data_IF_631952025598
#
_entry.id   IF_631952025598
#
_cell.length_a   1.000
_cell.length_b   1.000
_cell.length_c   1.000
_cell.angle_alpha   90.00
_cell.angle_beta   90.00
_cell.angle_gamma   90.00
#
_symmetry.space_group_name_H-M   'P 1'
#
loop_
_entity.id
_entity.type
_entity.pdbx_description
1 polymer ?
#
# COMPACT_ATOMS: atom_id res chain seq x y z
N UNK A 1 -32.01 -64.16 17.53
CA UNK A 1 -30.94 -63.52 18.25
C UNK A 1 -29.94 -62.92 16.72
N UNK A 2 -29.55 -61.73 16.36
CA UNK A 2 -28.58 -61.48 15.37
C UNK A 2 -27.10 -61.26 15.82
N UNK A 3 -26.83 -62.07 15.81
CA UNK A 3 -24.92 -61.67 16.03
C UNK A 3 -24.91 -60.55 15.61
N UNK A 4 -24.55 -59.42 16.15
CA UNK A 4 -23.60 -58.34 15.54
C UNK A 4 -21.98 -58.80 15.64
N UNK A 5 -21.83 -58.75 13.86
CA UNK A 5 -20.22 -58.36 13.73
C UNK A 5 -19.24 -58.04 14.57
N UNK A 6 -18.38 -58.33 15.11
CA UNK A 6 -17.47 -57.47 15.78
C UNK A 6 -16.25 -56.59 15.12
N UNK A 7 -16.36 -55.60 15.09
CA UNK A 7 -15.57 -54.65 14.24
C UNK A 7 -13.93 -54.87 14.62
N UNK A 8 -13.25 -55.22 13.22
CA UNK A 8 -11.90 -55.62 13.49
C UNK A 8 -10.55 -54.39 13.80
N UNK A 9 -10.01 -54.54 14.24
CA UNK A 9 -8.88 -53.99 14.54
C UNK A 9 -8.69 -52.56 13.47
N UNK A 10 -8.27 -53.84 12.14
CA UNK A 10 -7.77 -53.34 11.17
C UNK A 10 -8.96 -52.13 10.31
N UNK A 11 -10.00 -52.53 10.69
CA UNK A 11 -10.98 -51.43 9.91
C UNK A 11 -11.31 -50.16 11.30
N UNK A 12 -10.55 -50.32 12.28
CA UNK A 12 -10.75 -48.93 13.68
C UNK A 12 -9.07 -48.51 13.28
N UNK A 13 -8.03 -49.00 12.69
CA UNK A 13 -6.83 -48.30 12.35
C UNK A 13 -7.08 -47.40 10.88
N UNK A 14 -8.09 -48.45 10.03
CA UNK A 14 -8.02 -47.75 8.86
C UNK A 14 -9.21 -46.32 8.47
N UNK A 15 -9.86 -46.53 9.28
CA UNK A 15 -10.84 -45.28 9.73
C UNK A 15 -10.50 -44.21 10.57
N UNK A 16 -9.59 -44.58 11.06
CA UNK A 16 -8.44 -43.58 12.53
C UNK A 16 -7.57 -42.83 11.57
N UNK A 17 -6.84 -43.47 10.23
CA UNK A 17 -6.04 -43.34 9.04
C UNK A 17 -6.58 -42.15 7.92
N UNK A 18 -8.02 -42.66 7.61
CA UNK A 18 -8.74 -41.82 6.82
C UNK A 18 -9.29 -40.53 7.84
N UNK A 19 -9.93 -40.55 8.96
CA UNK A 19 -10.01 -39.47 9.68
C UNK A 19 -9.17 -38.44 9.93
N UNK A 20 -7.87 -38.90 10.57
CA UNK A 20 -6.50 -37.73 10.27
C UNK A 20 -6.31 -37.10 9.20
N UNK A 21 -6.31 -38.17 8.53
CA UNK A 21 -6.06 -37.12 6.65
C UNK A 21 -6.93 -36.17 6.40
N UNK A 22 -8.33 -36.28 6.50
CA UNK A 22 -9.41 -35.74 5.97
C UNK A 22 -9.11 -34.60 6.94
N UNK A 23 -8.94 -34.50 8.19
CA UNK A 23 -8.65 -33.18 9.23
C UNK A 23 -7.45 -32.89 8.79
N UNK A 24 -6.30 -33.20 8.83
CA UNK A 24 -5.32 -32.05 8.21
C UNK A 24 -5.62 -31.70 7.13
N UNK A 25 -6.17 -32.05 5.33
CA UNK A 25 -6.64 -31.76 4.81
C UNK A 25 -7.59 -29.86 4.82
N UNK A 26 -8.21 -30.52 5.47
CA UNK A 26 -9.78 -29.33 6.02
C UNK A 26 -8.73 -28.11 6.99
N UNK A 27 -7.99 -28.46 7.64
CA UNK A 27 -7.14 -27.45 8.59
C UNK A 27 -6.01 -27.20 7.90
N UNK A 28 -5.33 -27.26 6.53
CA UNK A 28 -4.78 -26.68 5.77
C UNK A 28 -5.29 -25.66 4.79
N UNK A 29 -6.43 -26.00 4.27
CA UNK A 29 -7.43 -25.14 3.87
C UNK A 29 -7.90 -24.25 4.37
N UNK A 30 -8.22 -24.35 5.20
CA UNK A 30 -8.18 -22.93 6.61
C UNK A 30 -7.45 -22.11 6.75
N UNK A 31 -6.49 -22.97 6.98
CA UNK A 31 -5.04 -21.70 7.69
C UNK A 31 -4.77 -20.61 5.90
N UNK A 32 -4.74 -21.71 4.94
CA UNK A 32 -4.29 -20.83 3.73
C UNK A 32 -5.31 -19.33 3.61
N UNK A 33 -6.87 -20.28 3.89
CA UNK A 33 -7.73 -19.02 3.36
C UNK A 33 -7.64 -17.76 4.57
N UNK A 34 -7.28 -17.81 5.84
CA UNK A 34 -6.68 -17.11 6.41
C UNK A 34 -5.61 -16.35 6.26
N UNK A 35 -4.61 -17.08 5.60
CA UNK A 35 -3.23 -16.23 5.14
C UNK A 35 -3.84 -14.93 4.33
N UNK A 36 -4.42 -15.93 2.87
CA UNK A 36 -4.77 -14.70 1.76
C UNK A 36 -5.64 -13.89 1.78
N UNK A 37 -6.50 -13.98 3.32
CA UNK A 37 -7.72 -12.87 3.48
C UNK A 37 -6.82 -11.63 4.09
N UNK A 38 -5.50 -11.65 4.80
CA UNK A 38 -5.11 -10.57 5.49
C UNK A 38 -4.04 -10.34 4.43
N UNK A 39 -3.62 -10.71 3.62
CA UNK A 39 -2.68 -10.28 2.35
C UNK A 39 -3.74 -9.23 1.27
N UNK A 40 -5.08 -9.81 1.25
CA UNK A 40 -5.90 -9.17 0.82
C UNK A 40 -6.18 -7.76 1.16
N UNK A 41 -6.93 -7.87 2.50
CA UNK A 41 -7.27 -7.11 3.47
C UNK A 41 -5.93 -5.53 3.17
N UNK A 42 -4.77 -5.86 3.40
CA UNK A 42 -3.47 -5.09 3.18
C UNK A 42 -3.50 -4.62 1.52
N UNK A 43 -3.72 -5.31 1.00
CA UNK A 43 -3.72 -4.67 -0.69
C UNK A 43 -4.30 -3.57 -0.79
N UNK A 44 -6.06 -4.09 -0.03
CA UNK A 44 -6.92 -3.20 -0.36
C UNK A 44 -6.64 -1.47 0.70
N UNK A 45 -6.00 -1.58 1.67
CA UNK A 45 -5.71 -0.59 2.40
C UNK A 45 -4.67 -0.11 1.90
N UNK A 46 -3.67 -0.01 1.28
CA UNK A 46 -2.44 0.10 0.44
C UNK A 46 -3.20 0.80 -1.08
N UNK A 47 -3.88 0.63 -1.44
CA UNK A 47 -4.96 0.94 -2.84
C UNK A 47 -5.66 2.35 -2.49
N UNK A 48 -6.58 2.23 -1.09
CA UNK A 48 -7.14 2.94 -0.38
C UNK A 48 -6.08 4.67 -0.31
N UNK A 49 -5.10 3.87 0.40
CA UNK A 49 -4.05 5.21 0.89
C UNK A 49 -3.15 5.84 -0.32
N UNK A 50 -3.04 5.20 -1.12
CA UNK A 50 -2.84 5.58 -2.68
C UNK A 50 -3.73 6.44 -3.27
N UNK A 51 -4.90 6.35 -2.84
CA UNK A 51 -6.14 6.49 -3.89
C UNK A 51 -6.49 8.66 -3.06
N UNK A 52 -6.35 8.20 -1.79
CA UNK A 52 -6.28 9.09 -0.29
C UNK A 52 -5.23 10.50 -1.24
N UNK A 53 -4.06 10.30 -0.93
CA UNK A 53 -2.60 10.38 -1.58
C UNK A 53 -3.31 10.95 -2.47
N UNK A 54 -3.51 10.38 -3.56
CA UNK A 54 -3.79 11.04 -4.94
C UNK A 54 -5.11 12.45 -4.91
N UNK A 55 -5.85 11.95 -4.40
CA UNK A 55 -7.06 12.80 -4.13
C UNK A 55 -6.33 13.81 -3.52
N UNK A 56 -6.09 14.36 -2.28
CA UNK A 56 -4.84 15.18 -1.77
C UNK A 56 -4.53 16.17 -2.71
N UNK A 57 -3.12 15.53 -3.07
CA UNK A 57 -2.56 16.12 -4.35
C UNK A 57 -3.38 16.92 -5.20
N UNK A 58 -4.67 16.67 -5.76
CA UNK A 58 -5.20 17.20 -6.45
C UNK A 58 -5.50 18.18 -6.18
N UNK A 59 -5.77 18.73 -4.92
CA UNK A 59 -6.29 19.77 -4.52
C UNK A 59 -4.65 20.94 -4.50
N UNK A 60 -3.65 20.42 -5.24
CA UNK A 60 -2.59 21.00 -5.21
C UNK A 60 -2.75 21.66 -6.42
N UNK A 61 -3.39 21.08 -7.18
CA UNK A 61 -3.50 21.24 -9.02
C UNK A 61 -3.89 23.21 -8.82
N UNK A 62 -2.90 23.65 -9.20
CA UNK A 62 -2.64 25.05 -9.86
C UNK A 62 -3.67 25.34 -11.32
N UNK A 63 -4.46 26.43 -11.22
CA UNK A 63 -5.08 26.80 -13.19
C UNK A 63 -3.60 27.74 -13.78
N UNK A 64 -2.46 27.77 -13.07
CA UNK A 64 -1.32 28.86 -13.39
C UNK A 64 -0.60 28.14 -13.11
N UNK A 65 -0.35 27.45 -14.93
CA UNK A 65 0.91 26.36 -14.83
C UNK A 65 1.94 27.08 -15.02
N UNK A 66 2.24 28.47 -14.79
CA UNK A 66 3.95 28.91 -14.33
C UNK A 66 4.09 28.83 -12.93
N UNK A 67 3.66 27.97 -11.69
CA UNK A 67 3.23 28.00 -10.46
C UNK A 67 4.61 26.84 -10.51
N UNK A 68 5.31 26.77 -10.22
CA UNK A 68 6.19 25.78 -9.35
C UNK A 68 5.94 24.87 -7.98
N UNK A 69 6.01 25.69 -7.06
CA UNK A 69 5.40 25.12 -6.06
C UNK A 69 4.13 25.62 -5.39
N UNK A 70 3.03 25.36 -5.41
CA UNK A 70 1.81 25.58 -4.84
C UNK A 70 1.99 24.97 -3.16
N UNK A 71 2.02 25.77 -2.36
CA UNK A 71 1.14 25.82 -1.05
C UNK A 71 0.01 26.45 -0.63
N UNK A 72 -1.07 25.34 -0.82
CA UNK A 72 -1.81 26.08 -0.65
C UNK A 72 -2.42 25.81 1.39
N UNK A 73 -1.90 27.21 1.84
CA UNK A 73 -2.22 27.33 3.28
C UNK A 73 -1.43 26.12 4.19
N UNK A 74 -0.50 25.81 4.43
CA UNK A 74 0.55 25.40 5.08
C UNK A 74 -0.48 23.83 5.48
N UNK A 75 0.03 22.54 4.69
CA UNK A 75 -0.98 21.34 5.18
C UNK A 75 -0.35 21.23 6.52
N UNK A 76 -1.16 20.99 7.49
CA UNK A 76 -0.90 20.95 9.33
C UNK A 76 -0.78 19.42 8.74
N UNK A 77 0.08 18.84 9.82
CA UNK A 77 0.07 17.29 10.16
C UNK A 77 0.22 16.18 9.43
N UNK A 78 0.11 15.05 9.41
CA UNK A 78 0.42 13.87 8.85
C UNK A 78 0.71 14.50 6.92
N UNK A 79 0.03 15.25 6.59
CA UNK A 79 -0.01 15.63 5.12
C UNK A 79 1.53 16.26 4.63
N UNK A 80 2.09 16.75 5.87
CA UNK A 80 3.29 18.06 5.52
C UNK A 80 4.82 17.03 5.43
N UNK A 81 4.89 16.87 3.67
CA UNK A 81 6.36 15.83 3.60
C UNK A 81 7.66 16.06 4.25
N UNK A 82 7.89 17.49 4.22
CA UNK A 82 9.37 17.53 4.66
C UNK A 82 8.71 18.99 5.50
N UNK A 83 9.52 19.55 6.50
CA UNK A 83 9.29 20.93 7.32
C UNK A 83 9.35 22.27 6.22
N UNK A 84 10.38 21.88 5.01
CA UNK A 84 10.57 22.28 3.85
C UNK A 84 9.96 22.54 2.62
N UNK A 85 9.32 21.51 2.38
CA UNK A 85 8.69 21.47 0.93
C UNK A 85 6.91 21.21 0.87
N UNK A 86 6.92 20.65 2.23
CA UNK A 86 5.12 20.30 2.66
C UNK A 86 4.43 19.52 1.63
N UNK A 87 3.27 19.46 1.37
CA UNK A 87 2.59 18.82 -0.05
C UNK A 87 3.16 20.09 -0.96
N UNK A 88 3.42 19.81 -2.17
CA UNK A 88 3.43 20.45 -3.05
C UNK A 88 3.97 19.96 -4.49
N UNK A 89 3.17 20.01 -5.76
CA UNK A 89 3.47 19.56 -6.84
C UNK A 89 5.18 20.18 -7.45
N UNK A 90 5.54 20.30 -6.58
CA UNK A 90 7.21 20.94 -7.16
C UNK A 90 7.96 19.55 -7.79
N UNK A 91 8.55 19.60 -8.85
CA UNK A 91 8.91 18.78 -9.96
C UNK A 91 10.33 19.23 -9.98
N UNK A 92 11.00 18.23 -11.02
CA UNK A 92 12.16 18.65 -11.50
C UNK A 92 12.24 18.04 -13.31
N UNK A 93 12.93 18.35 -14.32
CA UNK A 93 12.76 17.89 -15.39
C UNK A 93 13.88 16.76 -15.68
N UNK A 94 14.37 16.25 -14.56
CA UNK A 94 16.02 15.23 -14.69
C UNK A 94 15.81 14.25 -13.71
N UNK A 95 14.24 13.66 -13.34
CA UNK A 95 14.75 12.72 -12.37
C UNK A 95 13.04 12.93 -11.58
N UNK A 96 12.90 13.87 -11.23
CA UNK A 96 11.96 14.63 -10.27
C UNK A 96 12.11 14.75 -9.02
N UNK A 97 11.47 15.50 -8.29
CA UNK A 97 11.49 15.80 -6.97
C UNK A 97 10.60 14.60 -5.71
N UNK A 98 11.05 13.68 -5.24
CA UNK A 98 10.69 12.80 -4.08
C UNK A 98 10.47 13.46 -2.86
N UNK A 99 8.79 13.64 -2.38
CA UNK A 99 8.54 13.74 -1.25
C UNK A 99 8.25 12.46 -0.34
N UNK A 100 8.17 12.45 0.65
CA UNK A 100 8.16 11.47 1.70
C UNK A 100 6.61 11.60 2.53
N UNK A 101 6.07 11.13 2.23
CA UNK A 101 4.73 10.94 2.95
C UNK A 101 4.48 9.72 4.22
N UNK A 102 5.76 8.64 4.56
CA UNK A 102 5.19 7.62 5.14
C UNK A 102 4.67 7.77 6.41
N UNK A 103 4.45 8.73 7.02
CA UNK A 103 4.12 9.05 8.22
C UNK A 103 2.64 8.62 8.27
N UNK A 104 1.97 8.86 7.11
CA UNK A 104 0.08 8.28 6.58
C UNK A 104 0.18 7.20 6.94
N UNK A 105 1.30 5.97 7.17
CA UNK A 105 1.16 4.71 7.80
C UNK A 105 1.29 4.23 8.47
N UNK A 106 1.90 5.28 9.62
CA UNK A 106 1.47 4.89 10.95
C UNK A 106 1.00 4.89 11.65
N UNK A 107 0.35 4.41 12.95
CA UNK A 107 -0.83 4.09 13.15
C UNK A 107 -1.69 2.93 12.30
N UNK A 108 -1.42 2.29 11.62
CA UNK A 108 -2.22 1.36 10.25
C UNK A 108 -1.74 -0.07 10.29
N UNK A 109 -2.12 -0.66 9.49
CA UNK A 109 -1.96 -1.88 9.76
C UNK A 109 -1.27 -2.67 8.70
N UNK A 110 -0.50 -1.45 7.74
CA UNK A 110 0.44 -1.32 7.20
C UNK A 110 2.09 -0.87 7.88
N UNK A 111 1.68 -0.76 8.65
CA UNK A 111 2.76 -0.42 9.52
C UNK A 111 3.31 -1.79 10.35
N UNK A 112 4.59 -2.03 10.27
CA UNK A 112 5.46 -3.23 10.85
C UNK A 112 5.62 -2.79 12.45
N UNK A 113 4.87 -3.66 13.11
CA UNK A 113 4.79 -3.53 14.92
C UNK A 113 6.61 -2.87 14.86
N UNK A 114 6.48 -1.91 15.95
CA UNK A 114 7.79 -1.26 16.42
C UNK A 114 8.38 -0.70 15.42
N UNK A 115 8.23 -0.58 13.96
CA UNK A 115 9.01 0.49 12.88
C UNK A 115 8.23 1.86 12.93
N UNK A 116 8.60 2.45 12.29
CA UNK A 116 8.24 4.42 11.97
C UNK A 116 8.39 3.77 10.82
N UNK A 117 8.02 4.29 9.97
CA UNK A 117 7.83 4.13 8.37
C UNK A 117 8.29 5.36 8.28
N UNK A 118 9.23 5.57 7.13
CA UNK A 118 9.78 6.52 6.82
C UNK A 118 10.57 6.35 4.66
N UNK A 119 10.90 7.67 4.39
CA UNK A 119 11.82 7.32 3.43
C UNK A 119 13.15 6.24 3.28
N UNK A 120 13.32 5.73 2.87
CA UNK A 120 14.73 4.92 3.12
C UNK A 120 14.44 3.36 3.74
N UNK A 121 13.27 3.53 4.52
CA UNK A 121 13.13 2.25 5.68
C UNK A 121 12.82 0.80 4.45
N UNK A 122 13.73 0.27 5.56
CA UNK A 122 13.47 -1.30 3.89
C UNK A 122 12.26 -2.43 4.15
N UNK A 123 11.37 -1.61 5.61
CA UNK A 123 10.29 -2.17 5.80
C UNK A 123 8.70 -1.86 5.34
N UNK A 124 8.98 -0.61 5.73
CA UNK A 124 7.67 0.17 4.99
C UNK A 124 7.63 1.76 4.72
N UNK A 125 7.49 2.74 3.26
CA UNK A 125 7.53 3.91 3.35
C UNK A 125 6.14 4.03 2.01
N UNK A 126 5.97 5.21 1.96
CA UNK A 126 5.44 6.10 1.27
C UNK A 126 5.89 7.19 0.84
N UNK A 127 5.96 7.17 -0.82
CA UNK A 127 6.80 8.45 -0.90
C UNK A 127 6.22 8.53 -2.35
N UNK A 128 6.28 9.91 -3.11
CA UNK A 128 5.89 10.37 -4.62
C UNK A 128 6.80 10.85 -4.87
N UNK A 129 6.64 10.71 -6.40
CA UNK A 129 8.05 11.92 -7.30
C UNK A 129 7.30 12.43 -8.17
N UNK A 130 7.47 13.79 -7.92
CA UNK A 130 6.93 14.49 -9.47
C UNK A 130 7.85 14.55 -10.61
N UNK A 131 7.29 14.59 -11.40
CA UNK A 131 8.26 15.28 -12.46
C UNK A 131 7.31 15.80 -13.84
N UNK A 132 8.49 16.73 -14.18
CA UNK A 132 7.99 17.74 -15.02
C UNK A 132 8.16 17.24 -16.28
N UNK A 133 6.65 17.63 -17.09
CA UNK A 133 6.94 17.00 -18.27
C UNK A 133 5.88 18.12 -19.74
N UNK A 134 6.43 18.12 -20.77
CA UNK A 134 6.12 18.83 -21.62
C UNK A 134 4.76 17.87 -22.40
N UNK A 135 3.54 18.77 -22.37
CA UNK A 135 2.45 18.08 -22.39
C UNK A 135 1.65 18.90 -24.01
N UNK A 136 2.53 19.52 -24.23
CA UNK A 136 1.77 20.70 -25.25
C UNK A 136 1.29 21.85 -25.08
N UNK A 137 1.04 21.77 -23.71
CA UNK A 137 0.32 23.08 -23.18
C UNK A 137 1.26 24.23 -22.83
N UNK A 138 1.01 25.00 -23.85
CA UNK A 138 2.05 26.13 -23.14
C UNK A 138 2.97 26.66 -24.37
N UNK A 139 3.86 27.87 -24.40
CA UNK A 139 4.98 28.42 -25.03
C UNK A 139 5.87 27.81 -24.47
N UNK A 140 6.99 28.04 -25.22
CA UNK A 140 8.10 27.39 -24.71
C UNK A 140 9.20 27.61 -24.00
N UNK A 141 8.36 28.52 -22.70
CA UNK A 141 9.20 28.84 -21.41
C UNK A 141 8.02 28.42 -20.52
N UNK A 142 6.58 27.46 -21.25
CA UNK A 142 6.10 26.99 -20.08
C UNK A 142 5.76 26.03 -20.06
N UNK A 143 7.09 25.11 -20.89
CA UNK A 143 7.14 23.47 -21.47
C UNK A 143 6.70 22.54 -20.05
N UNK A 144 6.66 23.06 -18.77
CA UNK A 144 6.60 22.22 -17.82
C UNK A 144 4.76 22.29 -17.04
N UNK A 145 3.84 22.83 -17.89
CA UNK A 145 2.48 22.73 -17.34
C UNK A 145 2.10 21.37 -16.58
N UNK A 146 2.73 20.82 -17.36
CA UNK A 146 2.30 19.09 -17.03
C UNK A 146 3.28 18.43 -15.58
N UNK A 147 2.24 17.37 -14.73
CA UNK A 147 3.33 17.02 -13.55
C UNK A 147 3.10 15.48 -14.16
N UNK A 148 4.06 14.49 -14.01
CA UNK A 148 3.55 13.40 -13.63
C UNK A 148 4.02 12.87 -12.38
N UNK A 149 2.63 12.58 -11.34
CA UNK A 149 3.09 11.93 -9.84
C UNK A 149 3.11 10.21 -9.68
N UNK A 150 4.34 9.79 -9.59
CA UNK A 150 4.26 7.86 -9.23
C UNK A 150 4.15 8.02 -7.61
N UNK A 151 3.76 7.36 -7.31
CA UNK A 151 3.38 6.72 -6.01
C UNK A 151 4.14 5.49 -5.77
N UNK A 152 5.05 5.45 -5.30
CA UNK A 152 6.01 4.51 -4.50
C UNK A 152 5.75 3.84 -2.56
N UNK A 153 4.66 2.84 -2.91
CA UNK A 153 4.46 2.71 -1.14
C UNK A 153 5.03 1.07 -1.15
N UNK A 154 5.79 0.93 -0.15
CA UNK A 154 6.04 -0.75 0.22
C UNK A 154 5.20 -0.77 1.92
N UNK A 155 5.04 -1.62 1.92
CA UNK A 155 4.57 -2.25 3.45
C UNK A 155 4.76 -3.96 3.70
N UNK A 156 4.44 -4.42 4.87
CA UNK A 156 5.11 -5.60 5.17
C UNK A 156 4.24 -6.46 4.77
N UNK A 157 4.11 -7.78 3.93
CA UNK A 157 3.07 -8.44 3.23
C UNK A 157 3.24 -9.49 4.14
#
# INVERSE_FOLDING_TARGET
>A
MRTRPGVTLIEVSIAALITAMTSAAVFSIVLSGLVSHEKADKRELAAMAIKRASQSLSNYVSAVYTESAYTPGSPVGQWAASATDGWSLRGNTGGGVTHDISSLLNGTELQVPGQTCAAGNAYCFFTYTVVDYDCGLGTANTAWACKRVTFNLRYAD
#
